data_IF_572534936581
#
_entry.id   IF_572534936581
#
_cell.length_a   1.000
_cell.length_b   1.000
_cell.length_c   1.000
_cell.angle_alpha   90.00
_cell.angle_beta   90.00
_cell.angle_gamma   90.00
#
_symmetry.space_group_name_H-M   'P 1'
#
loop_
_entity.id
_entity.type
_entity.pdbx_description
1 polymer ?
#
# COMPACT_ATOMS: atom_id res chain seq x y z
N UNK A 1 -20.57 -8.65 -16.91
CA UNK A 1 -19.71 -8.33 -15.67
C UNK A 1 -21.04 -7.16 -14.79
N UNK A 2 -22.39 -7.43 -15.79
CA UNK A 2 -23.17 -6.80 -14.82
C UNK A 2 -23.79 -7.78 -13.93
N UNK A 3 -23.78 -9.12 -14.06
CA UNK A 3 -23.63 -9.95 -12.60
C UNK A 3 -23.22 -9.77 -11.23
N UNK A 4 -21.73 -9.24 -11.37
CA UNK A 4 -20.72 -9.15 -10.61
C UNK A 4 -21.03 -7.81 -9.77
N UNK A 5 -21.34 -7.99 -8.54
CA UNK A 5 -20.97 -6.58 -7.55
C UNK A 5 -19.65 -6.67 -7.17
N UNK A 6 -19.18 -5.12 -7.49
CA UNK A 6 -18.13 -4.71 -7.03
C UNK A 6 -17.95 -4.04 -5.81
N UNK A 7 -18.77 -3.15 -5.02
CA UNK A 7 -18.45 -2.73 -3.92
C UNK A 7 -19.43 -3.51 -3.01
N UNK A 8 -18.71 -4.65 -2.70
CA UNK A 8 -19.36 -5.22 -1.69
C UNK A 8 -18.32 -5.77 -0.35
N UNK A 9 -19.23 -5.80 0.84
CA UNK A 9 -18.18 -5.59 1.83
C UNK A 9 -19.03 -6.52 3.23
N UNK A 10 -19.57 -7.54 2.57
CA UNK A 10 -20.46 -8.38 3.71
C UNK A 10 -20.16 -9.77 2.87
N UNK A 11 -19.60 -10.95 3.93
CA UNK A 11 -20.02 -12.22 3.42
C UNK A 11 -21.04 -12.69 2.44
N UNK A 12 -21.99 -12.69 2.83
CA UNK A 12 -23.06 -13.25 2.16
C UNK A 12 -23.23 -12.51 0.68
N UNK A 13 -22.84 -10.86 0.42
CA UNK A 13 -23.20 -10.75 -0.82
C UNK A 13 -21.72 -11.37 -1.60
N UNK A 14 -20.37 -11.75 -0.92
CA UNK A 14 -19.70 -12.70 -2.11
C UNK A 14 -20.38 -14.01 -2.28
N UNK A 15 -20.75 -14.45 -1.82
CA UNK A 15 -21.77 -15.47 -2.35
C UNK A 15 -21.88 -15.50 -3.59
N UNK A 16 -23.00 -14.37 -4.02
CA UNK A 16 -23.22 -13.91 -5.30
C UNK A 16 -22.49 -13.95 -6.60
N UNK A 17 -21.17 -13.23 -5.96
CA UNK A 17 -19.88 -13.02 -6.72
C UNK A 17 -19.48 -14.38 -7.28
N UNK A 18 -19.46 -15.32 -6.31
CA UNK A 18 -18.78 -16.72 -6.38
C UNK A 18 -19.13 -17.54 -7.17
N UNK A 19 -20.97 -17.55 -7.10
CA UNK A 19 -21.52 -17.95 -8.01
C UNK A 19 -21.60 -17.87 -9.49
N UNK A 20 -21.52 -16.19 -9.47
CA UNK A 20 -21.09 -16.11 -11.04
C UNK A 20 -19.90 -17.09 -11.63
N UNK A 21 -18.58 -16.85 -10.59
CA UNK A 21 -17.32 -17.80 -10.97
C UNK A 21 -17.37 -18.93 -11.29
N UNK A 22 -18.04 -19.72 -10.46
CA UNK A 22 -18.42 -20.92 -10.45
C UNK A 22 -19.37 -21.61 -11.60
N UNK A 23 -20.33 -20.83 -12.51
CA UNK A 23 -21.04 -20.63 -13.42
C UNK A 23 -19.90 -20.69 -14.57
N UNK A 24 -18.53 -19.73 -14.43
CA UNK A 24 -17.90 -19.62 -15.33
C UNK A 24 -17.09 -20.88 -15.82
N UNK A 25 -16.59 -21.55 -14.22
CA UNK A 25 -15.76 -22.55 -14.49
C UNK A 25 -16.48 -23.95 -15.13
N UNK A 26 -17.75 -23.99 -14.68
CA UNK A 26 -18.80 -25.08 -15.44
C UNK A 26 -19.10 -25.01 -17.19
N UNK A 27 -18.82 -23.51 -17.54
CA UNK A 27 -18.72 -23.24 -18.80
C UNK A 27 -17.54 -23.72 -19.50
N UNK A 28 -16.81 -22.95 -19.04
CA UNK A 28 -14.76 -23.40 -19.55
C UNK A 28 -14.60 -24.75 -19.28
N UNK A 29 -15.17 -25.86 -18.81
CA UNK A 29 -15.37 -26.98 -18.18
C UNK A 29 -13.57 -26.82 -17.43
N UNK A 30 -13.32 -26.00 -16.28
CA UNK A 30 -12.14 -26.14 -15.78
C UNK A 30 -12.93 -27.15 -13.95
N UNK A 31 -11.99 -28.33 -14.36
CA UNK A 31 -12.13 -28.78 -13.53
C UNK A 31 -11.91 -28.89 -12.08
N UNK A 32 -11.12 -27.44 -11.68
CA UNK A 32 -10.90 -27.22 -10.28
C UNK A 32 -11.95 -26.73 -9.72
N UNK A 33 -12.33 -26.92 -8.44
CA UNK A 33 -13.44 -26.53 -8.05
C UNK A 33 -13.03 -25.27 -7.11
N UNK A 34 -13.91 -24.31 -6.73
CA UNK A 34 -13.96 -22.99 -5.83
C UNK A 34 -13.77 -23.17 -4.80
N UNK A 35 -13.04 -23.01 -3.95
CA UNK A 35 -13.20 -23.46 -2.26
C UNK A 35 -14.24 -22.35 -1.46
N UNK A 36 -15.33 -21.73 -2.46
CA UNK A 36 -15.94 -20.97 -1.69
C UNK A 36 -15.55 -20.60 -0.18
N UNK A 37 -16.67 -21.59 0.53
CA UNK A 37 -16.23 -21.62 2.35
C UNK A 37 -15.26 -20.91 2.66
N UNK A 38 -14.03 -21.10 2.03
CA UNK A 38 -12.65 -20.34 2.34
C UNK A 38 -12.76 -19.14 2.00
N UNK A 39 -12.71 -18.75 0.86
CA UNK A 39 -12.52 -17.59 -0.03
C UNK A 39 -13.57 -16.62 0.66
N UNK A 40 -14.65 -16.75 1.18
CA UNK A 40 -15.11 -15.75 1.80
C UNK A 40 -15.28 -15.21 2.76
N UNK A 41 -14.29 -15.87 3.62
CA UNK A 41 -13.65 -15.51 5.42
C UNK A 41 -11.92 -14.72 5.06
N UNK A 42 -12.24 -14.30 3.58
CA UNK A 42 -10.56 -13.80 3.31
C UNK A 42 -9.90 -14.48 4.02
N UNK A 43 -10.00 -14.92 4.32
CA UNK A 43 -8.40 -15.75 5.32
C UNK A 43 -6.97 -15.44 4.05
N UNK A 44 -5.74 -15.32 4.67
CA UNK A 44 -5.21 -15.05 3.56
C UNK A 44 -4.44 -16.35 2.69
N UNK A 45 -4.29 -17.33 3.76
CA UNK A 45 -3.64 -18.66 2.72
C UNK A 45 -4.79 -19.01 1.83
N UNK A 46 -5.74 -19.07 2.14
CA UNK A 46 -6.68 -19.52 0.85
C UNK A 46 -6.79 -18.70 -0.25
N UNK A 47 -6.88 -17.83 0.07
CA UNK A 47 -6.78 -16.25 -0.80
C UNK A 47 -5.70 -16.41 -1.79
N UNK A 48 -4.51 -16.45 -1.33
CA UNK A 48 -3.19 -16.73 -1.76
C UNK A 48 -2.96 -18.03 -2.82
N UNK A 49 -3.23 -19.38 -2.36
CA UNK A 49 -3.43 -20.53 -3.21
C UNK A 49 -4.26 -20.22 -4.40
N UNK A 50 -5.46 -19.74 -4.19
CA UNK A 50 -6.61 -19.46 -4.99
C UNK A 50 -5.64 -18.72 -6.00
N UNK A 51 -5.36 -17.60 -5.76
CA UNK A 51 -4.61 -16.55 -6.68
C UNK A 51 -3.41 -17.22 -7.01
N UNK A 52 -2.64 -17.71 -7.00
CA UNK A 52 -1.14 -18.19 -7.52
C UNK A 52 -1.74 -19.46 -8.78
N UNK A 53 -2.85 -20.22 -8.45
CA UNK A 53 -3.11 -20.80 -9.78
C UNK A 53 -3.91 -20.18 -10.41
N UNK A 54 -4.62 -19.29 -10.05
CA UNK A 54 -5.01 -18.76 -10.95
C UNK A 54 -4.37 -17.27 -11.78
N UNK A 55 -3.20 -17.02 -11.72
CA UNK A 55 -2.28 -16.81 -12.22
C UNK A 55 -1.11 -17.46 -13.46
N UNK A 56 -0.97 -18.90 -12.53
CA UNK A 56 -0.96 -20.01 -13.60
C UNK A 56 -1.78 -20.24 -14.39
N UNK A 57 -3.05 -20.18 -14.20
CA UNK A 57 -4.02 -20.56 -15.28
C UNK A 57 -3.97 -19.40 -16.56
N UNK A 58 -3.93 -18.26 -15.96
CA UNK A 58 -3.72 -17.00 -16.77
C UNK A 58 -3.11 -17.15 -17.59
N UNK A 59 -1.75 -17.21 -17.44
CA UNK A 59 -0.52 -17.69 -18.49
C UNK A 59 -0.21 -18.37 -19.30
N UNK A 60 -1.06 -19.60 -19.10
CA UNK A 60 -1.15 -20.67 -19.90
C UNK A 60 -2.11 -20.38 -20.95
N UNK A 61 -3.29 -19.66 -20.47
CA UNK A 61 -4.44 -19.30 -21.63
C UNK A 61 -4.55 -18.35 -22.10
N UNK A 62 -3.76 -16.82 -22.00
CA UNK A 62 -3.76 -15.73 -22.39
C UNK A 62 -3.14 -15.92 -23.35
N UNK A 63 -4.34 -15.61 -24.57
CA UNK A 63 -3.78 -15.20 -26.19
C UNK A 63 -3.09 -13.98 -26.28
N UNK A 64 -3.07 -13.14 -25.54
CA UNK A 64 -2.52 -11.92 -26.07
C UNK A 64 -3.17 -11.02 -26.44
N UNK A 65 -3.32 -9.62 -26.29
CA UNK A 65 -4.32 -8.54 -26.44
C UNK A 65 -4.67 -7.72 -25.30
N UNK A 66 -5.30 -6.36 -25.53
CA UNK A 66 -5.15 -5.09 -24.26
C UNK A 66 -6.73 -5.87 -23.79
N UNK A 67 -6.73 -5.93 -22.45
CA UNK A 67 -8.02 -5.75 -21.75
C UNK A 67 -8.18 -4.44 -20.76
N UNK A 68 -8.70 -3.91 -21.50
CA UNK A 68 -9.40 -2.54 -20.26
C UNK A 68 -10.71 -2.84 -19.11
N UNK A 69 -10.30 -3.32 -17.86
CA UNK A 69 -10.74 -3.38 -16.64
C UNK A 69 -11.85 -2.41 -16.44
N UNK A 70 -11.09 -1.68 -16.59
CA UNK A 70 -12.03 -0.51 -15.86
C UNK A 70 -13.27 0.08 -16.83
N UNK A 71 -13.10 0.03 -18.38
CA UNK A 71 -14.04 -0.02 -18.66
C UNK A 71 -15.49 -0.98 -18.75
N UNK A 72 -14.71 -2.23 -18.39
CA UNK A 72 -15.80 -3.28 -18.33
C UNK A 72 -16.29 -2.99 -16.70
N UNK A 73 -15.87 -2.70 -15.93
CA UNK A 73 -16.64 -2.42 -14.63
C UNK A 73 -17.53 -1.26 -14.70
N UNK A 74 -16.82 -0.02 -15.38
CA UNK A 74 -18.23 1.18 -15.93
C UNK A 74 -19.40 0.71 -15.98
N UNK A 75 -18.94 -0.24 -17.14
CA UNK A 75 -20.58 -0.86 -18.05
C UNK A 75 -21.40 -1.68 -17.69
N UNK A 76 -20.83 -1.85 -16.11
CA UNK A 76 -21.74 -2.99 -15.19
C UNK A 76 -22.00 -1.91 -13.91
N UNK A 77 -22.14 -0.57 -14.01
CA UNK A 77 -23.18 0.04 -12.82
C UNK A 77 -21.54 0.21 -11.53
N UNK A 78 -20.70 -0.35 -11.77
CA UNK A 78 -19.94 -0.36 -10.89
C UNK A 78 -19.53 1.86 -10.64
N UNK A 79 -19.82 1.91 -9.83
CA UNK A 79 -19.11 3.61 -9.21
C UNK A 79 -17.47 3.75 -10.07
N UNK A 80 -16.97 4.66 -10.41
CA UNK A 80 -15.64 4.87 -11.20
C UNK A 80 -14.89 4.71 -9.88
N UNK A 81 -13.86 3.46 -9.56
CA UNK A 81 -12.84 3.15 -8.79
C UNK A 81 -12.11 4.26 -9.32
N UNK A 82 -11.70 5.22 -8.38
CA UNK A 82 -10.85 5.92 -8.09
C UNK A 82 -9.07 4.95 -8.43
N UNK A 83 -8.64 5.37 -9.34
CA UNK A 83 -7.40 4.81 -10.17
C UNK A 83 -6.29 5.01 -9.16
N UNK A 84 -6.15 4.29 -8.08
CA UNK A 84 -4.75 3.80 -7.29
C UNK A 84 -4.05 4.26 -8.17
N UNK A 85 -2.83 4.77 -8.46
CA UNK A 85 -1.49 4.54 -9.48
C UNK A 85 -0.71 3.00 -9.18
N UNK A 86 -1.13 1.57 -9.30
CA UNK A 86 0.09 1.02 -9.12
C UNK A 86 1.49 1.33 -8.53
N UNK A 87 2.01 1.01 -7.76
CA UNK A 87 3.41 0.65 -7.84
C UNK A 87 3.80 -0.12 -8.76
N UNK A 88 4.51 0.58 -9.97
CA UNK A 88 5.96 -0.03 -10.58
C UNK A 88 7.23 -0.35 -9.71
N UNK A 89 7.32 -1.36 -9.48
CA UNK A 89 8.40 -1.81 -8.95
C UNK A 89 9.38 -2.75 -10.07
N UNK A 90 10.14 -1.83 -11.20
CA UNK A 90 10.56 -2.34 -12.12
C UNK A 90 12.48 -2.13 -11.79
N UNK A 91 13.09 -3.25 -10.87
CA UNK A 91 14.51 -3.08 -10.95
C UNK A 91 14.56 -4.10 -11.48
N UNK A 92 15.36 -4.45 -12.35
CA UNK A 92 15.93 -5.46 -13.03
C UNK A 92 16.38 -5.75 -14.15
N UNK A 93 17.78 -4.85 -14.57
CA UNK A 93 18.40 -4.84 -16.24
C UNK A 93 18.73 -6.36 -16.11
N UNK A 94 18.22 -6.67 -17.75
CA UNK A 94 19.19 -7.23 -18.33
C UNK A 94 19.05 -7.48 -19.94
N UNK A 95 19.91 -7.11 -20.82
CA UNK A 95 20.20 -6.86 -22.35
C UNK A 95 19.55 -7.27 -23.16
N UNK A 96 19.16 -6.73 -24.53
CA UNK A 96 19.68 -7.65 -25.54
C UNK A 96 18.51 -7.94 -26.89
N UNK A 97 18.11 -6.85 -27.83
CA UNK A 97 17.15 -7.11 -29.25
C UNK A 97 17.04 -6.10 -29.80
N UNK A 98 17.94 -5.43 -30.90
CA UNK A 98 17.45 -5.00 -31.55
C UNK A 98 16.70 -4.90 -32.93
N UNK A 99 15.66 -3.89 -33.18
CA UNK A 99 15.22 -4.11 -34.57
C UNK A 99 14.24 -2.75 -34.53
N UNK A 100 14.18 -1.74 -35.55
CA UNK A 100 13.65 -0.77 -35.85
C UNK A 100 12.94 -0.92 -36.94
N UNK A 101 11.18 -0.41 -36.95
CA UNK A 101 10.89 -0.60 -38.28
C UNK A 101 9.62 0.90 -38.36
N UNK A 102 10.13 1.60 -38.55
CA UNK A 102 9.76 3.10 -39.38
C UNK A 102 8.23 2.71 -40.14
N UNK A 103 7.18 3.36 -39.39
CA UNK A 103 5.96 3.41 -40.39
C UNK A 103 5.29 4.72 -40.12
N UNK A 104 5.54 5.25 -40.90
CA UNK A 104 4.31 6.85 -41.06
C UNK A 104 3.00 6.06 -41.06
N UNK A 105 2.29 6.62 -40.56
CA UNK A 105 0.48 7.17 -40.58
C UNK A 105 -0.02 7.78 -40.07
N UNK A 106 0.14 9.25 -40.73
CA UNK A 106 -0.85 10.53 -40.51
C UNK A 106 -2.04 10.11 -40.18
N UNK A 107 -2.73 10.65 -38.84
CA UNK A 107 -4.20 10.72 -38.92
C UNK A 107 -4.42 11.48 -37.40
N UNK A 108 -5.33 12.30 -37.85
CA UNK A 108 -5.59 14.09 -36.74
C UNK A 108 -5.81 13.28 -35.31
N UNK A 109 -4.98 13.96 -34.94
CA UNK A 109 -5.16 13.92 -33.02
C UNK A 109 -6.02 15.06 -33.11
N UNK A 110 -7.93 14.53 -33.17
CA UNK A 110 -8.66 15.00 -32.79
C UNK A 110 -8.03 15.17 -30.90
N UNK A 111 -7.74 16.49 -30.32
CA UNK A 111 -7.79 16.76 -29.33
C UNK A 111 -9.06 16.65 -28.56
N UNK A 112 -9.20 15.66 -27.51
CA UNK A 112 -10.12 15.44 -26.47
C UNK A 112 -10.52 15.96 -25.23
N UNK A 113 -10.75 17.83 -25.25
CA UNK A 113 -10.56 18.53 -24.60
C UNK A 113 -11.52 18.25 -23.79
N UNK A 114 -11.64 17.29 -22.39
CA UNK A 114 -12.67 17.04 -21.81
C UNK A 114 -12.18 16.15 -20.06
N UNK A 115 -10.44 16.03 -19.94
CA UNK A 115 -10.36 15.24 -18.81
C UNK A 115 -9.18 16.18 -18.12
N UNK A 116 -8.66 17.04 -18.58
CA UNK A 116 -7.59 17.65 -18.12
C UNK A 116 -7.58 18.61 -16.86
N UNK A 117 -9.16 19.13 -16.57
CA UNK A 117 -9.26 20.02 -15.52
C UNK A 117 -9.30 19.30 -14.43
N UNK A 118 -9.58 17.92 -14.11
CA UNK A 118 -10.41 17.03 -12.76
C UNK A 118 -8.74 16.44 -13.19
N UNK A 119 -7.67 16.18 -14.13
CA UNK A 119 -6.58 15.62 -13.59
C UNK A 119 -5.97 16.77 -12.87
N UNK A 120 -5.81 17.94 -13.19
CA UNK A 120 -4.75 18.85 -12.90
C UNK A 120 -5.58 19.08 -11.54
N UNK A 121 -6.53 19.30 -11.27
CA UNK A 121 -7.17 19.73 -9.82
C UNK A 121 -6.52 18.19 -8.69
N UNK A 122 -6.78 17.04 -9.12
CA UNK A 122 -5.88 16.34 -8.11
C UNK A 122 -4.63 16.02 -8.25
N UNK A 123 -3.60 16.59 -9.16
CA UNK A 123 -2.31 16.92 -9.44
C UNK A 123 -1.94 17.70 -8.19
N UNK A 124 -2.83 18.94 -8.31
CA UNK A 124 -2.29 19.87 -7.06
C UNK A 124 -2.83 19.31 -5.99
N UNK A 125 -3.96 18.66 -5.39
CA UNK A 125 -4.45 18.20 -4.20
C UNK A 125 -2.70 17.41 -3.67
N UNK A 126 -2.26 15.92 -4.93
CA UNK A 126 -1.32 15.50 -4.24
C UNK A 126 0.08 16.22 -3.92
N UNK A 127 0.02 17.20 -4.58
CA UNK A 127 1.17 18.19 -4.27
C UNK A 127 1.05 18.83 -2.96
N UNK A 128 0.37 19.50 -2.69
CA UNK A 128 -0.14 19.97 -1.59
C UNK A 128 -0.08 18.86 -0.10
N UNK A 129 -0.81 17.67 -0.54
CA UNK A 129 -0.52 17.21 0.53
C UNK A 129 1.33 16.50 0.59
N UNK A 130 1.74 16.45 -0.64
CA UNK A 130 3.28 15.82 -0.14
C UNK A 130 3.89 17.06 0.36
N UNK A 131 3.92 18.46 0.38
CA UNK A 131 4.49 19.48 1.25
C UNK A 131 4.37 19.42 2.40
N UNK A 132 2.63 19.09 2.95
CA UNK A 132 1.98 19.46 4.01
C UNK A 132 2.60 17.94 4.86
N UNK A 133 2.84 16.68 4.49
CA UNK A 133 3.66 15.70 4.61
C UNK A 133 5.39 16.41 4.87
N UNK A 134 5.86 16.44 4.30
CA UNK A 134 7.36 16.99 4.31
C UNK A 134 7.50 18.09 5.09
N UNK A 135 6.32 19.15 5.68
CA UNK A 135 6.52 19.76 6.51
C UNK A 135 6.35 18.96 7.84
N UNK A 136 5.48 18.00 7.77
CA UNK A 136 5.01 17.59 9.14
C UNK A 136 6.13 16.56 9.60
N UNK A 137 6.97 15.52 8.60
CA UNK A 137 8.51 14.88 8.95
C UNK A 137 9.51 16.02 9.68
N UNK A 138 9.57 17.40 9.34
CA UNK A 138 10.36 18.15 9.46
C UNK A 138 9.73 18.26 11.28
N UNK A 139 8.32 18.61 11.51
CA UNK A 139 8.23 19.20 12.71
C UNK A 139 8.27 17.73 13.95
N UNK A 140 7.80 16.60 13.20
CA UNK A 140 8.52 15.36 13.85
C UNK A 140 9.76 15.04 14.23
N UNK A 141 11.07 15.29 13.37
CA UNK A 141 11.75 15.30 13.66
C UNK A 141 12.75 16.53 14.37
N UNK A 142 11.91 17.57 14.33
CA UNK A 142 12.38 18.37 15.08
C UNK A 142 12.11 18.25 16.59
N UNK A 143 10.81 17.36 17.27
CA UNK A 143 10.42 17.06 18.52
C UNK A 143 11.26 16.12 18.83
N UNK A 144 11.62 15.01 17.97
CA UNK A 144 11.98 13.74 18.28
C UNK A 144 13.89 14.03 18.55
N UNK A 145 14.59 15.07 18.05
CA UNK A 145 15.69 15.99 18.66
C UNK A 145 15.59 16.59 19.52
N UNK A 146 14.20 17.13 20.17
CA UNK A 146 14.11 17.84 21.17
C UNK A 146 14.06 16.99 22.49
N UNK A 147 13.59 15.91 22.22
CA UNK A 147 13.40 15.17 23.13
C UNK A 147 14.42 13.69 23.96
N UNK A 148 15.34 13.75 22.38
CA UNK A 148 16.76 13.00 22.17
C UNK A 148 17.63 13.96 23.46
N UNK A 149 18.00 15.52 23.03
CA UNK A 149 18.31 15.94 23.48
C UNK A 149 18.46 16.15 25.36
N UNK A 150 17.20 16.27 25.50
CA UNK A 150 16.45 15.95 26.65
C UNK A 150 16.98 15.07 27.64
N UNK A 151 16.54 13.53 26.86
CA UNK A 151 17.09 12.27 27.23
C UNK A 151 18.37 12.09 27.66
N UNK A 152 19.20 12.67 26.85
CA UNK A 152 21.37 12.74 27.00
C UNK A 152 21.57 13.63 27.78
N UNK A 153 20.79 14.88 28.19
CA UNK A 153 21.40 15.70 29.47
C UNK A 153 20.59 15.04 31.00
N UNK A 154 19.73 14.18 30.92
CA UNK A 154 19.55 13.44 32.04
C UNK A 154 20.07 12.60 32.77
N UNK A 155 21.02 11.60 31.43
CA UNK A 155 21.57 10.35 31.41
C UNK A 155 22.53 10.87 31.99
N UNK A 156 23.13 12.04 31.34
CA UNK A 156 24.52 12.45 32.17
C UNK A 156 24.33 13.16 33.37
N UNK A 157 22.84 13.84 33.53
CA UNK A 157 22.88 14.57 35.29
C UNK A 157 23.15 12.76 36.21
N UNK A 158 22.46 11.32 35.66
CA UNK A 158 22.24 10.29 36.52
C UNK A 158 23.37 10.13 36.43
N UNK A 159 24.63 10.10 35.48
CA UNK A 159 26.04 9.19 35.54
C UNK A 159 26.67 10.46 36.34
N UNK A 160 26.87 11.47 36.73
CA UNK A 160 27.79 12.45 37.38
C UNK A 160 26.94 12.22 38.57
N UNK A 161 25.54 12.11 39.08
CA UNK A 161 24.89 11.80 40.55
C UNK A 161 24.08 10.76 40.52
N UNK A 162 24.71 9.72 40.75
CA UNK A 162 23.40 8.38 40.75
C UNK A 162 22.12 8.54 41.73
N UNK A 163 22.41 9.47 42.56
CA UNK A 163 20.92 9.42 43.69
C UNK A 163 20.14 9.69 43.67
N UNK A 164 20.40 10.68 42.29
CA UNK A 164 18.83 11.21 41.29
C UNK A 164 18.47 10.56 40.58
N UNK A 165 18.44 9.14 40.69
CA UNK A 165 17.76 8.04 40.14
C UNK A 165 17.25 7.28 41.06
N UNK A 166 17.57 7.25 42.70
CA UNK A 166 17.09 6.42 43.31
C UNK A 166 15.46 6.57 44.33
N UNK A 167 15.11 8.27 43.99
CA UNK A 167 14.23 8.60 44.54
C UNK A 167 12.70 9.01 43.34
N UNK A 168 12.33 7.74 43.72
CA UNK A 168 10.74 7.66 42.80
C UNK A 168 9.88 8.75 42.52
N UNK A 169 9.78 9.59 43.36
CA UNK A 169 9.08 11.32 43.40
C UNK A 169 9.95 12.08 42.89
N UNK A 170 11.43 12.08 42.40
CA UNK A 170 12.10 13.03 41.65
C UNK A 170 11.84 13.18 40.45
N UNK A 171 12.14 14.68 39.95
CA UNK A 171 11.84 15.25 38.84
C UNK A 171 12.38 14.71 37.36
N UNK A 172 13.57 13.71 37.92
CA UNK A 172 14.19 12.74 36.97
C UNK A 172 13.45 11.88 36.75
N UNK A 173 12.76 10.88 37.30
CA UNK A 173 11.60 9.99 37.03
C UNK A 173 10.79 10.32 36.67
N UNK A 174 9.91 11.93 36.59
CA UNK A 174 8.95 12.34 36.28
C UNK A 174 9.00 12.69 34.79
N UNK A 175 10.20 13.07 34.29
CA UNK A 175 10.65 13.32 33.07
C UNK A 175 10.93 11.74 32.20
N UNK A 176 11.46 10.63 32.67
CA UNK A 176 11.17 9.66 32.18
C UNK A 176 10.39 9.03 32.29
N UNK A 177 9.36 9.05 33.04
CA UNK A 177 7.64 8.48 32.66
C UNK A 177 7.48 8.89 31.25
N UNK A 178 7.69 10.54 31.27
CA UNK A 178 6.55 11.05 30.04
C UNK A 178 7.62 10.51 28.87
N UNK A 179 8.46 10.31 28.63
CA UNK A 179 9.70 9.89 27.51
C UNK A 179 9.38 8.55 27.00
N UNK A 180 9.35 7.87 28.12
CA UNK A 180 9.12 6.46 28.31
C UNK A 180 7.33 6.11 28.06
N UNK A 181 6.63 7.41 28.30
CA UNK A 181 5.73 6.56 27.82
C UNK A 181 4.52 6.45 26.24
N UNK A 182 4.33 4.94 26.68
CA UNK A 182 3.47 4.65 25.43
C UNK A 182 2.29 4.70 25.41
N UNK A 183 1.35 5.58 24.26
CA UNK A 183 0.41 5.12 23.78
C UNK A 183 0.02 3.59 23.53
N UNK A 184 -1.08 3.29 23.40
CA UNK A 184 -1.65 1.70 23.23
C UNK A 184 -1.47 2.07 21.25
N UNK A 185 -1.07 1.48 20.86
CA UNK A 185 -0.72 1.54 19.49
C UNK A 185 0.78 2.37 18.99
N UNK A 186 1.52 2.71 19.41
CA UNK A 186 2.82 3.50 19.26
C UNK A 186 3.99 2.41 19.52
N UNK A 187 3.69 0.94 19.74
CA UNK A 187 4.68 -0.07 19.96
C UNK A 187 5.70 0.11 19.15
N UNK A 188 6.68 0.38 18.93
CA UNK A 188 8.36 0.17 18.32
C UNK A 188 8.22 -1.34 18.42
N UNK A 189 8.26 -1.59 16.52
CA UNK A 189 8.29 -2.86 16.45
C UNK A 189 9.76 -3.43 16.81
N UNK A 190 10.01 -5.27 17.07
CA UNK A 190 11.31 -5.08 17.60
C UNK A 190 12.67 -5.17 17.00
N UNK A 191 12.41 -5.14 15.61
CA UNK A 191 13.31 -4.61 14.52
C UNK A 191 13.89 -3.24 14.74
N UNK A 192 14.03 -2.12 15.46
CA UNK A 192 14.30 -1.26 15.39
C UNK A 192 15.46 -0.99 16.37
N UNK A 193 15.30 -1.70 17.78
CA UNK A 193 16.44 -2.04 18.88
C UNK A 193 17.88 -1.99 18.03
N UNK A 194 18.08 -2.46 16.53
CA UNK A 194 19.11 -2.75 15.82
C UNK A 194 19.56 -1.73 15.04
N UNK A 195 18.72 -0.76 14.95
CA UNK A 195 19.38 0.20 13.58
C UNK A 195 19.84 1.40 14.27
N UNK A 196 20.16 1.76 15.93
CA UNK A 196 20.50 2.57 16.54
C UNK A 196 22.28 2.99 16.43
N UNK A 197 22.66 1.99 16.25
CA UNK A 197 24.57 1.92 16.10
C UNK A 197 25.03 2.66 14.87
N UNK A 198 24.50 2.79 13.77
CA UNK A 198 24.83 2.96 11.93
C UNK A 198 24.54 4.22 11.82
N UNK A 199 23.88 5.69 12.41
CA UNK A 199 23.38 6.68 12.17
C UNK A 199 24.78 7.36 12.90
N UNK A 200 25.66 7.18 12.99
CA UNK A 200 27.19 7.99 13.35
C UNK A 200 28.34 7.63 12.13
N UNK A 201 27.66 7.87 10.45
CA UNK A 201 28.83 8.47 10.15
C UNK A 201 27.98 8.20 8.62
N UNK A 202 28.27 10.17 8.37
CA UNK A 202 27.99 11.14 7.56
C UNK A 202 27.66 12.03 7.13
#
# INVERSE_FOLDING_TARGET
MSRVRFNVNTEYAYLQNFKVLQNVFTRHQIDRPVPVESLIKCRMQDNLEFLQWTKRHWDQYYPGGEYDAVARRKASGAPASGSRPGTTSATGARRGGTTPTTANSTRPRLAASGGGANTAALTQEINAQKEAIAGLEKERDFYFAKLRDIELLLQQAVEADPELDKEDDSLVKHIQAILYSTEEGFEIPPEAEGAGEELETF
#
